data_IF_058867820978
#
_entry.id   IF_058867820978
#
_cell.length_a   1.000
_cell.length_b   1.000
_cell.length_c   1.000
_cell.angle_alpha   90.00
_cell.angle_beta   90.00
_cell.angle_gamma   90.00
#
_symmetry.space_group_name_H-M   'P 1'
#
loop_
_entity.id
_entity.type
_entity.pdbx_description
1 polymer ?
#
# COMPACT_ATOMS: atom_id res chain seq x y z
N UNK A 1 13.73 20.27 9.44
CA UNK A 1 12.72 19.42 9.08
C UNK A 1 13.63 18.06 9.08
N UNK A 2 12.95 16.99 9.79
CA UNK A 2 13.85 15.79 10.40
C UNK A 2 13.62 14.89 8.62
N UNK A 3 14.78 14.67 8.61
CA UNK A 3 14.98 13.69 7.35
C UNK A 3 13.91 12.01 7.42
N UNK A 4 13.82 11.88 9.02
CA UNK A 4 12.90 10.76 9.08
C UNK A 4 11.26 11.02 8.67
N UNK A 5 10.62 12.25 8.06
CA UNK A 5 9.54 12.77 6.93
C UNK A 5 9.76 11.48 5.49
N UNK A 6 10.78 11.17 5.07
CA UNK A 6 10.56 10.66 3.79
C UNK A 6 10.84 9.25 3.67
N UNK A 7 11.38 8.65 5.22
CA UNK A 7 11.74 7.14 5.30
C UNK A 7 10.30 6.10 4.72
N UNK A 8 8.96 6.98 5.73
CA UNK A 8 7.43 6.02 5.68
C UNK A 8 7.19 6.39 4.20
N UNK A 9 7.18 7.28 3.27
CA UNK A 9 6.27 7.51 1.85
C UNK A 9 7.65 6.39 0.41
N UNK A 10 9.06 6.22 1.08
CA UNK A 10 10.04 5.33 0.41
C UNK A 10 9.40 4.02 0.57
N UNK A 11 9.57 3.75 2.16
CA UNK A 11 9.23 2.31 2.35
C UNK A 11 8.03 1.52 1.66
N UNK A 12 6.95 2.91 1.85
CA UNK A 12 5.35 2.46 1.04
C UNK A 12 5.46 2.29 -0.48
N UNK A 13 6.47 3.11 -1.37
CA UNK A 13 6.99 2.45 -2.88
C UNK A 13 6.74 1.81 -2.78
N UNK A 14 8.15 0.92 -2.16
CA UNK A 14 8.79 -0.35 -2.14
C UNK A 14 7.57 -1.72 -1.75
N UNK A 15 7.00 -1.43 -0.64
CA UNK A 15 5.64 -1.99 -0.50
C UNK A 15 4.83 -2.61 -1.41
N UNK A 16 4.19 -1.28 -1.87
CA UNK A 16 3.01 -1.64 -2.90
C UNK A 16 3.58 -1.92 -4.23
N UNK A 17 5.00 -1.37 -4.57
CA UNK A 17 5.24 -1.75 -5.85
C UNK A 17 6.13 -3.01 -5.70
N UNK A 18 5.86 -3.50 -4.92
CA UNK A 18 6.81 -5.02 -4.80
C UNK A 18 5.23 -5.77 -4.88
N UNK A 19 4.22 -5.55 -4.10
CA UNK A 19 3.09 -6.14 -4.35
C UNK A 19 2.32 -6.30 -5.42
N UNK A 20 2.17 -5.45 -6.34
CA UNK A 20 1.92 -4.73 -6.99
C UNK A 20 2.73 -5.61 -8.70
N UNK A 21 4.40 -5.67 -8.24
CA UNK A 21 4.63 -6.80 -9.31
C UNK A 21 4.52 -7.80 -9.18
N UNK A 22 4.60 -8.97 -7.73
CA UNK A 22 4.33 -10.14 -7.48
C UNK A 22 2.58 -10.57 -7.57
N UNK A 23 1.50 -9.62 -7.91
CA UNK A 23 0.58 -9.93 -9.07
C UNK A 23 0.89 -9.65 -10.78
N UNK A 24 1.08 -9.04 -11.00
CA UNK A 24 1.86 -8.95 -12.53
C UNK A 24 2.90 -9.61 -13.05
N UNK A 25 3.54 -10.34 -12.56
CA UNK A 25 4.41 -11.66 -12.32
C UNK A 25 3.82 -12.81 -12.63
N UNK A 26 2.81 -12.99 -12.02
CA UNK A 26 2.04 -14.30 -11.78
C UNK A 26 2.53 -15.28 -10.49
N UNK A 27 3.60 -14.55 -9.62
CA UNK A 27 3.80 -15.11 -8.59
C UNK A 27 2.43 -15.37 -7.60
N UNK A 28 1.46 -14.51 -7.83
CA UNK A 28 0.15 -14.82 -6.86
C UNK A 28 -0.35 -15.52 -7.52
N UNK A 29 -1.47 -16.18 -7.79
CA UNK A 29 -2.27 -17.45 -8.50
C UNK A 29 -3.21 -17.28 -7.91
N UNK A 30 -4.27 -16.45 -8.43
CA UNK A 30 -5.73 -16.30 -8.37
C UNK A 30 -6.56 -17.60 -8.01
N UNK A 31 -6.27 -18.75 -8.92
CA UNK A 31 -6.91 -19.59 -8.29
C UNK A 31 -6.52 -20.48 -7.01
N UNK A 32 -5.60 -20.29 -6.63
CA UNK A 32 -5.19 -20.65 -4.90
C UNK A 32 -5.71 -19.52 -4.35
N UNK A 33 -6.15 -18.20 -4.09
CA UNK A 33 -6.93 -17.47 -3.89
C UNK A 33 -8.26 -17.26 -3.42
N UNK A 34 -9.17 -17.95 -4.45
CA UNK A 34 -10.48 -18.26 -4.84
C UNK A 34 -10.64 -16.96 -5.46
N UNK A 35 -10.04 -16.36 -6.20
CA UNK A 35 -10.23 -15.20 -6.75
C UNK A 35 -10.50 -15.12 -8.29
N UNK A 36 -11.00 -14.06 -9.14
CA UNK A 36 -11.00 -14.23 -10.68
C UNK A 36 -9.27 -13.66 -11.01
N UNK A 37 -9.25 -13.70 -11.90
CA UNK A 37 -7.58 -13.44 -12.97
C UNK A 37 -8.02 -11.99 -12.66
N UNK A 38 -9.28 -11.14 -13.29
CA UNK A 38 -9.37 -9.43 -13.39
C UNK A 38 -9.17 -9.08 -11.75
N UNK A 39 -10.57 -9.71 -10.81
CA UNK A 39 -9.79 -9.28 -9.96
C UNK A 39 -8.44 -8.72 -9.00
N UNK A 40 -7.37 -10.11 -9.16
CA UNK A 40 -6.61 -9.94 -8.77
C UNK A 40 -5.34 -9.25 -9.59
N UNK A 41 -6.02 -8.63 -11.00
CA UNK A 41 -4.77 -7.81 -11.47
C UNK A 41 -5.78 -6.31 -11.23
N UNK A 42 -6.78 -6.19 -10.84
CA UNK A 42 -7.37 -5.03 -10.34
C UNK A 42 -6.50 -4.79 -9.40
N UNK A 43 -6.04 -5.51 -8.46
CA UNK A 43 -5.77 -5.39 -7.13
C UNK A 43 -4.21 -4.90 -7.66
N UNK A 44 -3.86 -5.40 -7.90
CA UNK A 44 -1.72 -5.15 -8.52
C UNK A 44 -2.14 -3.97 -9.17
N UNK A 45 -3.09 -3.18 -10.19
CA UNK A 45 -2.99 -1.94 -10.47
C UNK A 45 -3.19 -0.68 -9.22
N UNK A 46 -4.26 -1.20 -8.48
CA UNK A 46 -4.07 -0.23 -7.29
C UNK A 46 -3.28 -0.17 -7.04
N UNK A 47 -2.62 -1.41 -6.21
CA UNK A 47 -1.16 -1.23 -5.66
C UNK A 47 -0.04 -0.89 -6.30
N UNK A 48 0.20 -0.54 -7.25
CA UNK A 48 0.47 0.40 -8.13
C UNK A 48 0.39 2.03 -8.52
N UNK A 49 -0.94 1.62 -8.64
CA UNK A 49 -1.42 3.29 -8.25
C UNK A 49 -0.82 4.10 -6.98
N UNK A 50 -1.42 3.56 -5.32
CA UNK A 50 -1.00 3.47 -4.36
C UNK A 50 0.91 4.02 -4.46
N UNK A 51 1.67 3.16 -4.55
CA UNK A 51 2.77 3.13 -4.97
C UNK A 51 3.30 4.76 -5.68
N UNK A 52 2.86 5.09 -6.54
CA UNK A 52 3.19 6.17 -7.20
C UNK A 52 2.38 7.27 -6.89
N UNK A 53 1.34 7.44 -5.91
CA UNK A 53 1.01 8.18 -4.78
C UNK A 53 2.04 8.96 -3.36
N UNK A 54 2.40 7.57 -3.72
CA UNK A 54 3.60 7.56 -2.63
C UNK A 54 4.88 8.03 -3.05
N UNK A 55 5.22 8.01 -3.79
CA UNK A 55 6.75 8.77 -4.20
C UNK A 55 6.47 10.22 -4.75
N UNK A 56 5.19 10.67 -5.02
CA UNK A 56 4.87 12.14 -4.67
C UNK A 56 4.93 12.81 -3.49
N UNK A 57 4.92 12.45 -2.83
CA UNK A 57 4.58 12.77 -1.69
C UNK A 57 5.98 13.38 -0.81
N UNK A 58 7.07 13.00 -0.64
CA UNK A 58 8.52 13.45 -1.01
C UNK A 58 8.80 14.33 -1.91
N UNK A 59 8.20 14.37 -3.21
CA UNK A 59 8.40 16.15 -3.64
C UNK A 59 7.48 17.31 -2.62
N UNK A 60 6.35 16.94 -2.42
CA UNK A 60 5.56 17.91 -1.93
C UNK A 60 6.19 18.13 -0.29
N UNK A 61 6.51 17.39 -0.04
CA UNK A 61 7.23 17.32 1.84
C UNK A 61 8.69 18.20 1.11
N UNK A 62 9.20 18.25 0.31
CA UNK A 62 10.82 19.43 -0.27
C UNK A 62 10.25 20.14 -0.87
N UNK A 63 9.08 20.88 -1.30
CA UNK A 63 8.34 22.04 -1.57
C UNK A 63 7.78 22.70 -0.37
N UNK A 64 7.64 22.51 0.75
CA UNK A 64 7.34 22.88 1.73
C UNK A 64 5.55 22.71 1.40
N UNK A 65 4.66 22.21 0.53
CA UNK A 65 3.42 21.96 0.68
C UNK A 65 2.56 21.70 1.44
N UNK A 66 1.51 21.80 1.98
CA UNK A 66 0.56 20.76 2.47
C UNK A 66 -0.39 19.65 2.12
N UNK A 67 -0.57 20.07 0.64
CA UNK A 67 -1.28 19.10 0.49
C UNK A 67 -0.71 17.64 0.41
N UNK A 68 0.28 16.93 0.80
CA UNK A 68 0.96 15.81 0.68
C UNK A 68 0.53 15.26 2.18
N UNK A 69 -0.07 16.26 2.74
CA UNK A 69 -0.75 15.39 4.44
C UNK A 69 -1.87 14.75 4.11
N UNK A 70 -2.90 15.98 3.07
CA UNK A 70 -4.25 15.28 2.40
C UNK A 70 -4.12 14.24 1.83
N UNK A 71 -2.82 14.07 0.68
CA UNK A 71 -2.78 12.96 0.17
C UNK A 71 -2.41 11.90 0.64
N UNK A 72 -1.44 11.66 1.73
CA UNK A 72 -1.22 10.54 2.55
C UNK A 72 -2.29 10.16 3.13
N UNK A 73 -2.91 10.80 3.61
CA UNK A 73 -4.28 10.37 4.46
C UNK A 73 -5.22 9.83 3.56
N UNK A 74 -5.41 9.99 2.43
CA UNK A 74 -6.18 9.41 1.01
C UNK A 74 -5.87 7.93 0.46
N UNK A 75 -4.51 8.29 0.58
CA UNK A 75 -3.82 7.34 0.33
C UNK A 75 -3.96 5.77 1.59
N UNK A 76 -3.58 6.25 2.44
CA UNK A 76 -3.56 5.22 4.04
C UNK A 76 -5.37 4.64 3.77
N UNK A 77 -6.30 5.89 3.33
CA UNK A 77 -7.62 5.67 3.75
C UNK A 77 -8.29 4.06 2.90
N UNK A 78 -7.30 4.81 1.70
CA UNK A 78 -7.43 3.45 0.22
C UNK A 78 -6.94 2.10 0.64
N UNK A 79 -5.85 1.80 0.97
CA UNK A 79 -5.16 1.28 1.75
C UNK A 79 -5.97 0.23 2.50
N UNK A 80 -5.99 0.75 4.19
CA UNK A 80 -7.17 0.39 4.89
C UNK A 80 -8.11 -0.22 5.06
N UNK A 81 -8.87 0.06 3.64
CA UNK A 81 -10.27 -0.35 2.90
C UNK A 81 -9.61 -1.67 2.02
N UNK A 82 -8.92 -1.39 1.06
CA UNK A 82 -8.25 -2.52 0.44
C UNK A 82 -7.97 -3.60 1.22
N UNK A 83 -6.97 -3.37 2.20
CA UNK A 83 -6.72 -4.36 3.10
C UNK A 83 -7.49 -5.44 3.80
N UNK A 84 -8.57 -4.56 4.02
CA UNK A 84 -9.80 -5.15 4.88
C UNK A 84 -10.73 -6.17 3.17
N UNK A 85 -10.43 -5.65 2.63
CA UNK A 85 -11.29 -6.26 1.39
C UNK A 85 -10.32 -7.97 1.41
N UNK A 86 -9.18 -7.62 1.18
CA UNK A 86 -8.18 -8.47 1.04
C UNK A 86 -7.87 -9.83 2.33
N UNK A 87 -8.28 -8.95 3.54
CA UNK A 87 -8.41 -9.90 4.91
C UNK A 87 -9.10 -10.61 4.35
N UNK A 88 -10.89 -10.46 4.02
CA UNK A 88 -11.74 -11.26 3.81
C UNK A 88 -11.70 -12.29 2.61
N UNK A 89 -11.06 -11.82 1.55
CA UNK A 89 -11.00 -12.63 0.39
C UNK A 89 -10.18 -13.58 0.29
N UNK A 90 -9.18 -13.31 1.13
CA UNK A 90 -7.33 -14.17 1.31
C UNK A 90 -7.90 -15.13 2.84
N UNK A 91 -9.33 -15.24 3.67
CA UNK A 91 -8.96 -15.73 4.88
C UNK A 91 -8.47 -17.54 4.71
N UNK A 92 -8.53 -18.04 3.09
CA UNK A 92 -8.12 -19.18 3.07
C UNK A 92 -6.65 -19.73 2.61
N UNK A 93 -5.44 -18.16 2.38
CA UNK A 93 -4.03 -18.41 2.41
C UNK A 93 -3.18 -18.10 3.20
N UNK A 94 -2.39 -19.35 3.38
CA UNK A 94 -1.62 -18.90 4.49
C UNK A 94 -0.33 -18.10 4.02
N UNK A 95 -0.10 -16.90 3.57
CA UNK A 95 0.39 -16.07 3.38
C UNK A 95 0.96 -15.02 4.47
N UNK A 96 1.32 -15.52 5.40
CA UNK A 96 2.08 -15.06 7.11
C UNK A 96 2.53 -13.41 6.44
N UNK A 97 3.24 -13.87 5.10
CA UNK A 97 3.48 -12.62 5.01
C UNK A 97 2.86 -11.58 4.65
N UNK A 98 1.56 -11.72 3.88
CA UNK A 98 0.31 -10.33 3.62
C UNK A 98 -0.12 -10.00 5.09
N UNK A 99 -0.28 -10.89 5.26
CA UNK A 99 -0.98 -10.70 7.24
C UNK A 99 -0.42 -9.85 8.34
N UNK A 100 0.89 -10.35 7.96
CA UNK A 100 1.85 -9.72 9.02
C UNK A 100 2.60 -7.92 8.68
N UNK A 101 2.70 -7.99 7.16
CA UNK A 101 3.36 -6.80 6.08
C UNK A 101 1.85 -5.92 6.31
N UNK A 102 0.99 -6.17 5.83
CA UNK A 102 -0.55 -6.01 5.77
C UNK A 102 -0.71 -5.11 6.91
N UNK A 103 -0.42 -5.78 8.36
CA UNK A 103 -1.18 -5.27 9.90
C UNK A 103 0.25 -4.48 10.20
N UNK A 104 1.23 -4.22 9.71
CA UNK A 104 1.91 -3.20 10.36
C UNK A 104 2.21 -2.20 9.86
N UNK A 105 1.71 -2.34 8.09
CA UNK A 105 1.38 -0.94 7.35
C UNK A 105 0.23 -0.43 7.69
N UNK A 106 -0.83 -1.09 7.83
CA UNK A 106 -2.29 -0.58 8.56
C UNK A 106 -2.14 0.15 9.82
N UNK A 107 -1.08 0.13 10.58
CA UNK A 107 -0.49 0.69 11.91
C UNK A 107 0.12 1.98 11.70
N UNK A 108 0.94 1.81 10.51
CA UNK A 108 2.35 2.96 11.02
C UNK A 108 2.18 4.00 9.56
N UNK A 109 1.41 3.53 8.95
CA UNK A 109 0.62 4.44 7.99
C UNK A 109 -0.21 5.47 8.54
N UNK A 110 -1.50 5.10 9.82
CA UNK A 110 -1.81 6.21 9.89
C UNK A 110 -1.38 7.25 10.93
N UNK A 111 -0.35 6.19 12.02
CA UNK A 111 0.57 7.07 12.76
C UNK A 111 1.61 8.04 12.03
N UNK A 112 2.16 7.67 10.65
CA UNK A 112 2.64 8.92 10.22
C UNK A 112 1.97 9.56 9.86
N UNK A 113 0.46 9.59 9.18
CA UNK A 113 -0.25 10.68 8.71
C UNK A 113 -0.66 11.41 9.85
N UNK A 114 -0.82 11.27 11.49
CA UNK A 114 -0.43 11.80 12.34
C UNK A 114 -0.01 12.80 12.77
N UNK A 115 1.73 12.03 12.18
CA UNK A 115 2.90 12.89 12.85
C UNK A 115 3.08 14.04 11.82
N UNK A 116 2.96 13.57 10.53
CA UNK A 116 3.10 14.94 9.52
C UNK A 116 2.18 16.14 8.94
#
# INVERSE_FOLDING_TARGET
MSSLRYIVPIFSVVGFGGAAYLVFTGTLKAEKMGVSKNVLRMFGAGELLMAICWAVIPLGLRAGAVWPRYLAFLITGMYLCNYLISLAMFKNMGDKLFKYWGTASAVILPLYCIWI
#
